data_IF_574424648409
#
_entry.id   IF_574424648409
#
_cell.length_a   1.000
_cell.length_b   1.000
_cell.length_c   1.000
_cell.angle_alpha   90.00
_cell.angle_beta   90.00
_cell.angle_gamma   90.00
#
_symmetry.space_group_name_H-M   'P 1'
#
loop_
_entity.id
_entity.type
_entity.pdbx_description
1 polymer ?
#
# COMPACT_ATOMS: atom_id res chain seq x y z
N UNK A 1 3.41 1.69 30.92
CA UNK A 1 3.27 3.24 30.75
C UNK A 1 3.27 3.60 32.56
N UNK A 2 2.10 3.78 33.33
CA UNK A 2 2.45 3.83 34.73
C UNK A 2 3.32 3.91 35.39
N UNK A 3 3.71 2.71 35.40
CA UNK A 3 4.58 1.76 36.32
C UNK A 3 6.26 3.11 35.69
N UNK A 4 6.26 3.41 34.55
CA UNK A 4 7.52 3.65 33.84
C UNK A 4 7.27 5.41 34.05
N UNK A 5 6.15 5.90 34.47
CA UNK A 5 6.05 7.30 34.70
C UNK A 5 6.17 7.80 36.14
N UNK A 6 5.94 6.52 37.35
CA UNK A 6 5.79 6.42 38.71
C UNK A 6 7.56 6.19 38.57
N UNK A 7 8.17 5.37 37.93
CA UNK A 7 9.80 5.25 38.12
C UNK A 7 10.88 6.61 37.32
N UNK A 8 9.95 7.29 36.56
CA UNK A 8 10.67 9.02 36.53
C UNK A 8 10.74 9.34 37.04
N UNK A 9 9.51 9.71 38.28
CA UNK A 9 9.34 10.52 39.23
C UNK A 9 10.13 10.02 40.57
N UNK A 10 10.35 8.81 40.79
CA UNK A 10 10.89 8.12 42.05
C UNK A 10 12.28 7.98 41.88
N UNK A 11 12.90 8.48 40.22
CA UNK A 11 14.73 7.65 39.68
C UNK A 11 14.47 6.15 39.87
N UNK A 12 13.55 5.25 39.79
CA UNK A 12 13.36 4.21 40.14
C UNK A 12 13.18 3.36 38.10
N UNK A 13 13.50 1.96 38.10
CA UNK A 13 13.77 0.89 37.15
C UNK A 13 12.82 -0.22 37.78
N UNK A 14 11.79 -0.42 37.17
CA UNK A 14 10.60 -1.60 37.43
C UNK A 14 11.24 -2.51 36.31
N UNK A 15 11.37 -3.65 37.15
CA UNK A 15 11.60 -5.36 35.92
C UNK A 15 10.55 -6.03 36.67
N UNK A 16 9.30 -6.20 35.90
CA UNK A 16 8.23 -7.01 36.29
C UNK A 16 7.77 -8.05 35.65
N UNK A 17 7.77 -9.28 36.42
CA UNK A 17 7.91 -10.73 35.44
C UNK A 17 6.78 -11.24 34.27
N UNK A 18 6.84 -11.61 33.50
CA UNK A 18 5.50 -12.72 32.87
C UNK A 18 4.59 -13.14 33.95
N UNK A 19 3.39 -12.79 34.13
CA UNK A 19 2.28 -13.79 34.42
C UNK A 19 2.55 -13.52 36.30
N UNK A 20 2.75 -12.55 36.59
CA UNK A 20 3.15 -11.92 38.26
C UNK A 20 1.62 -12.46 38.88
N UNK A 21 0.40 -12.84 38.35
CA UNK A 21 -1.02 -12.48 38.86
C UNK A 21 -1.11 -14.08 39.42
N UNK A 22 0.19 -15.15 39.30
CA UNK A 22 0.21 -16.34 39.92
C UNK A 22 0.69 -15.98 41.44
N UNK A 23 0.88 -14.88 41.74
CA UNK A 23 0.97 -14.77 43.14
C UNK A 23 0.30 -14.05 43.76
N UNK A 24 -0.44 -13.16 43.15
CA UNK A 24 -1.77 -11.64 43.48
C UNK A 24 -2.66 -12.01 42.12
N UNK A 25 -3.78 -11.84 42.74
CA UNK A 25 -4.63 -10.79 42.01
C UNK A 25 -4.43 -9.61 41.79
N UNK A 26 -4.37 -9.31 40.35
CA UNK A 26 -4.16 -7.84 39.74
C UNK A 26 -3.14 -7.08 40.72
N UNK A 27 -1.75 -8.10 40.82
CA UNK A 27 -0.28 -7.78 41.52
C UNK A 27 0.17 -6.74 40.71
N UNK A 28 0.43 -6.78 39.43
CA UNK A 28 1.18 -5.38 38.62
C UNK A 28 0.26 -4.25 38.74
N UNK A 29 -1.00 -3.97 39.14
CA UNK A 29 -2.23 -2.92 39.47
C UNK A 29 -2.24 -2.23 40.63
N UNK A 30 -1.41 -3.02 41.72
CA UNK A 30 -1.62 -2.75 43.32
C UNK A 30 -0.12 -1.77 43.31
N UNK A 31 1.02 -2.84 42.64
CA UNK A 31 2.40 -1.95 43.05
C UNK A 31 2.17 -0.86 41.81
N UNK A 32 1.59 -0.59 41.01
CA UNK A 32 2.06 0.80 40.33
C UNK A 32 1.27 1.22 40.60
N UNK A 33 0.28 1.19 41.42
CA UNK A 33 -0.75 2.19 42.00
C UNK A 33 -0.68 2.83 43.72
N UNK A 34 0.52 1.66 44.30
CA UNK A 34 1.17 2.11 45.29
C UNK A 34 2.48 3.13 45.06
N UNK A 35 2.78 2.36 43.92
CA UNK A 35 4.26 3.70 43.33
C UNK A 35 3.96 5.04 43.30
N UNK A 36 2.48 5.09 42.07
CA UNK A 36 2.27 6.31 41.82
C UNK A 36 1.59 7.15 43.03
N UNK A 37 1.37 6.86 43.99
CA UNK A 37 0.56 7.21 45.27
C UNK A 37 2.25 7.93 46.02
N UNK A 38 3.18 7.10 46.10
CA UNK A 38 4.56 6.95 46.41
C UNK A 38 5.11 9.05 45.85
N UNK A 39 5.04 7.92 44.23
CA UNK A 39 5.49 9.56 43.55
C UNK A 39 4.80 11.20 43.57
N UNK A 40 3.44 10.78 43.85
CA UNK A 40 2.40 11.84 44.46
C UNK A 40 3.03 13.02 45.05
N UNK A 41 3.32 11.99 46.62
CA UNK A 41 3.52 12.47 47.75
C UNK A 41 5.04 13.12 47.80
N UNK A 42 5.85 12.30 46.97
CA UNK A 42 7.24 13.02 47.21
C UNK A 42 7.75 14.00 46.22
N UNK A 43 6.63 14.07 44.91
CA UNK A 43 7.02 15.02 44.04
C UNK A 43 6.16 16.29 44.43
N UNK A 44 5.35 16.43 45.51
CA UNK A 44 4.16 17.68 46.02
C UNK A 44 3.10 17.78 44.41
N UNK A 45 2.96 16.37 43.66
CA UNK A 45 2.56 16.86 42.42
C UNK A 45 0.85 16.05 42.62
N UNK A 46 -0.21 17.25 42.82
CA UNK A 46 -1.31 15.96 43.34
C UNK A 46 -1.97 15.29 42.05
N UNK A 47 -1.66 16.03 40.92
CA UNK A 47 -1.94 15.14 39.69
C UNK A 47 -1.78 14.21 39.34
N UNK A 48 -0.43 13.25 39.29
CA UNK A 48 0.01 12.14 39.40
C UNK A 48 -0.62 11.02 39.48
N UNK A 49 -1.71 11.02 41.24
CA UNK A 49 -2.35 10.03 41.76
C UNK A 49 -4.07 10.90 41.92
N UNK A 50 -4.92 10.43 40.99
CA UNK A 50 -6.36 11.31 41.64
C UNK A 50 -7.06 10.14 42.26
N UNK A 51 -7.37 10.06 43.44
CA UNK A 51 -8.44 9.23 44.16
C UNK A 51 -9.25 8.53 43.24
N UNK A 52 -9.83 9.38 42.94
CA UNK A 52 -11.57 9.27 42.18
C UNK A 52 -11.17 8.47 40.90
N UNK A 53 -9.82 8.73 39.98
CA UNK A 53 -9.48 7.93 38.87
C UNK A 53 -8.00 7.75 38.54
N UNK A 54 -7.69 6.46 39.64
CA UNK A 54 -6.39 6.01 39.30
C UNK A 54 -5.60 6.17 38.58
N UNK A 55 -4.60 6.08 38.17
CA UNK A 55 -3.45 6.53 36.93
C UNK A 55 -4.11 7.34 35.86
N UNK A 56 -5.37 8.22 36.02
CA UNK A 56 -5.50 9.04 35.26
C UNK A 56 -5.41 10.54 35.65
N UNK A 57 -4.94 11.45 34.60
CA UNK A 57 -5.20 13.03 35.36
C UNK A 57 -5.99 14.24 33.96
N UNK A 58 -6.46 15.07 34.73
CA UNK A 58 -7.06 16.00 33.45
C UNK A 58 -6.16 16.81 32.95
N UNK A 59 -6.59 16.56 31.47
CA UNK A 59 -5.56 17.09 30.37
C UNK A 59 -6.05 18.39 30.24
N UNK A 60 -6.02 19.06 29.26
CA UNK A 60 -6.21 20.32 28.88
C UNK A 60 -6.17 20.63 27.29
N UNK A 61 -7.23 21.55 26.59
CA UNK A 61 -6.18 21.35 25.38
C UNK A 61 -5.63 22.47 25.20
N UNK A 62 -4.51 22.15 24.29
CA UNK A 62 -3.64 23.06 24.20
C UNK A 62 -4.07 24.26 23.04
N UNK A 63 -4.92 23.98 22.55
CA UNK A 63 -5.53 24.97 21.10
C UNK A 63 -6.53 26.15 22.25
N UNK A 64 -6.99 25.80 22.89
CA UNK A 64 -8.45 26.17 23.72
C UNK A 64 -8.20 26.14 24.60
N UNK A 65 -7.52 25.82 25.61
CA UNK A 65 -7.44 26.17 27.30
C UNK A 65 -8.52 25.53 27.92
N UNK A 66 -9.15 24.71 27.35
CA UNK A 66 -10.23 23.57 28.19
C UNK A 66 -9.78 22.68 28.57
N UNK A 67 -10.39 22.47 29.79
CA UNK A 67 -10.04 20.84 30.48
C UNK A 67 -10.85 19.77 29.73
N UNK A 68 -10.21 18.87 29.36
CA UNK A 68 -10.79 17.66 28.80
C UNK A 68 -12.24 17.24 29.79
N UNK A 69 -13.35 16.60 29.18
CA UNK A 69 -14.88 16.45 29.72
C UNK A 69 -14.47 15.02 30.63
N UNK A 70 -13.10 13.94 30.31
CA UNK A 70 -13.05 12.91 30.94
C UNK A 70 -11.34 13.00 31.10
N UNK A 71 -10.82 12.47 32.08
CA UNK A 71 -9.66 11.83 32.70
C UNK A 71 -8.73 11.22 31.78
N UNK A 72 -7.91 11.59 31.77
CA UNK A 72 -7.23 10.50 30.14
C UNK A 72 -5.83 10.16 31.29
N UNK A 73 -4.99 8.76 30.59
CA UNK A 73 -4.30 8.12 31.12
C UNK A 73 -2.97 8.67 30.58
N UNK A 74 -1.98 9.48 31.15
CA UNK A 74 -0.77 10.02 31.32
C UNK A 74 0.46 8.88 31.48
N UNK A 75 1.34 8.62 30.88
CA UNK A 75 2.63 8.19 31.40
C UNK A 75 3.87 7.98 30.29
N UNK A 76 4.81 7.12 30.64
CA UNK A 76 6.31 7.24 29.58
C UNK A 76 5.65 5.66 28.80
N UNK A 77 5.30 4.99 27.53
CA UNK A 77 5.15 4.10 27.08
C UNK A 77 6.69 4.27 25.91
N UNK A 78 7.24 2.48 26.14
CA UNK A 78 8.49 2.24 24.84
C UNK A 78 8.02 2.10 24.15
N UNK A 79 8.71 3.04 22.90
CA UNK A 79 7.74 3.45 21.83
C UNK A 79 9.07 2.98 20.42
N UNK A 80 9.63 1.93 19.81
CA UNK A 80 10.33 1.53 19.05
C UNK A 80 10.10 2.10 18.11
N UNK A 81 10.68 2.61 17.36
CA UNK A 81 11.35 3.58 15.58
C UNK A 81 11.71 2.21 15.15
N UNK A 82 10.51 1.51 13.98
CA UNK A 82 10.86 0.49 12.97
C UNK A 82 11.48 1.18 11.88
N UNK A 83 12.40 0.61 11.25
CA UNK A 83 13.00 0.84 9.78
C UNK A 83 11.91 1.16 8.94
N UNK A 84 11.97 2.39 8.13
CA UNK A 84 10.76 3.21 7.48
C UNK A 84 11.31 2.54 6.00
N UNK A 85 10.52 1.48 5.16
CA UNK A 85 10.37 1.25 4.02
C UNK A 85 9.79 2.01 2.89
N UNK A 86 9.18 2.98 3.63
CA UNK A 86 7.96 3.28 2.26
C UNK A 86 9.15 4.63 1.82
N UNK A 87 10.42 5.26 2.08
CA UNK A 87 10.98 6.08 1.10
C UNK A 87 11.41 5.60 -0.14
N UNK A 88 11.46 4.38 -0.07
CA UNK A 88 11.96 3.56 -1.14
C UNK A 88 10.54 3.03 -1.91
N UNK A 89 9.31 3.39 -1.03
CA UNK A 89 8.38 2.45 -1.62
C UNK A 89 7.79 3.29 -3.16
N UNK A 90 7.96 5.01 -3.28
CA UNK A 90 7.50 5.63 -4.11
C UNK A 90 8.09 5.72 -5.61
N UNK A 91 7.30 5.13 -6.47
CA UNK A 91 8.00 4.58 -8.28
C UNK A 91 7.14 5.07 -8.67
N UNK A 92 7.71 5.72 -10.04
CA UNK A 92 6.66 6.37 -11.70
C UNK A 92 7.30 5.99 -12.42
N UNK A 93 6.87 5.45 -13.61
CA UNK A 93 7.44 5.15 -15.19
C UNK A 93 6.42 5.80 -15.69
N UNK A 94 7.39 6.52 -17.04
CA UNK A 94 6.70 6.76 -18.16
C UNK A 94 6.98 6.10 -19.07
N UNK A 95 8.23 6.00 -19.99
CA UNK A 95 8.83 5.08 -20.07
C UNK A 95 10.10 4.09 -19.96
N UNK A 96 10.65 2.63 -20.69
CA UNK A 96 11.70 2.20 -19.60
C UNK A 96 11.86 1.18 -21.00
N UNK A 97 12.63 0.17 -20.45
CA UNK A 97 12.90 -1.13 -20.50
C UNK A 97 11.90 -2.25 -20.90
N UNK A 98 11.75 -3.20 -21.69
CA UNK A 98 10.36 -4.26 -22.13
C UNK A 98 11.61 -5.76 -21.96
N UNK A 99 10.80 -6.25 -21.76
CA UNK A 99 11.33 -7.71 -21.93
C UNK A 99 11.99 -8.73 -23.66
N UNK A 100 12.48 -9.17 -23.71
CA UNK A 100 12.83 -9.24 -25.02
C UNK A 100 11.34 -10.14 -25.41
N UNK A 101 11.03 -11.32 -25.08
CA UNK A 101 10.48 -12.25 -25.45
C UNK A 101 8.83 -11.70 -25.57
N UNK A 102 8.23 -11.39 -24.54
CA UNK A 102 6.85 -11.04 -24.44
C UNK A 102 6.54 -9.31 -24.53
N UNK A 103 7.54 -8.97 -24.75
CA UNK A 103 7.67 -6.97 -25.63
C UNK A 103 6.83 -6.37 -24.06
N UNK A 104 6.73 -6.95 -23.14
CA UNK A 104 5.83 -6.19 -21.86
C UNK A 104 6.80 -5.05 -20.93
N UNK A 105 6.35 -4.14 -20.42
CA UNK A 105 7.33 -3.41 -19.41
C UNK A 105 7.84 -4.82 -18.14
N UNK A 106 9.01 -4.31 -18.22
CA UNK A 106 10.21 -5.19 -17.04
C UNK A 106 9.06 -5.16 -15.65
N UNK A 107 9.85 -6.02 -14.91
CA UNK A 107 9.18 -5.82 -13.15
C UNK A 107 10.12 -5.35 -11.85
N UNK A 108 9.94 -4.74 -11.77
CA UNK A 108 10.73 -4.24 -10.36
C UNK A 108 11.43 -2.93 -10.40
N UNK A 109 11.30 -2.36 -9.33
CA UNK A 109 11.60 -0.86 -9.01
C UNK A 109 13.20 -0.24 -9.72
N UNK A 110 14.17 -1.33 -9.35
CA UNK A 110 15.51 -0.82 -9.94
C UNK A 110 15.39 -0.99 -11.60
N UNK A 111 14.77 -1.73 -11.83
CA UNK A 111 14.51 -1.67 -13.48
C UNK A 111 13.88 -0.96 -14.05
N UNK A 112 13.22 0.03 -13.55
CA UNK A 112 12.43 1.00 -13.42
C UNK A 112 10.90 0.24 -14.24
N UNK A 113 10.75 -0.20 -13.43
CA UNK A 113 9.52 -1.58 -14.15
C UNK A 113 8.56 -0.89 -14.15
N UNK A 114 7.47 -1.19 -14.86
CA UNK A 114 6.29 -1.20 -14.93
C UNK A 114 5.15 -1.82 -13.51
N UNK A 115 3.80 -1.45 -13.54
CA UNK A 115 2.84 -1.89 -12.41
C UNK A 115 2.52 -2.75 -12.72
N UNK A 116 1.86 -4.15 -12.28
CA UNK A 116 1.38 -5.29 -12.69
C UNK A 116 -0.13 -4.71 -12.46
N UNK A 117 -0.71 -4.60 -14.13
CA UNK A 117 -2.29 -4.79 -13.95
C UNK A 117 -2.62 -6.03 -14.57
N UNK A 118 -3.17 -7.12 -13.17
CA UNK A 118 -3.54 -8.63 -12.96
C UNK A 118 -4.94 -8.48 -13.44
N UNK A 119 -5.64 -10.11 -13.41
CA UNK A 119 -6.88 -10.32 -13.63
C UNK A 119 -8.18 -9.69 -12.85
N UNK A 120 -7.40 -8.92 -11.61
CA UNK A 120 -8.82 -8.54 -10.62
C UNK A 120 -8.54 -7.07 -11.06
N UNK A 121 -7.43 -6.86 -11.57
CA UNK A 121 -7.83 -5.28 -11.91
C UNK A 121 -8.32 -4.74 -13.51
N UNK A 122 -8.03 -5.90 -14.16
CA UNK A 122 -8.81 -6.22 -15.10
C UNK A 122 -10.79 -6.40 -15.11
N UNK A 123 -10.87 -7.00 -14.37
CA UNK A 123 -12.36 -7.32 -14.14
C UNK A 123 -13.32 -6.23 -13.10
N UNK A 124 -12.20 -5.30 -12.72
CA UNK A 124 -12.44 -4.26 -12.06
C UNK A 124 -12.74 -3.12 -12.63
N UNK A 125 -12.04 -2.96 -13.84
CA UNK A 125 -12.21 -2.23 -15.12
C UNK A 125 -13.27 -2.55 -16.34
N UNK A 126 -13.70 -3.88 -16.72
CA UNK A 126 -14.42 -4.55 -17.09
C UNK A 126 -15.85 -4.66 -16.32
N UNK A 127 -16.55 -4.32 -15.21
CA UNK A 127 -17.01 -3.74 -14.28
C UNK A 127 -17.71 -2.60 -13.88
N UNK A 128 -16.79 -1.71 -13.77
CA UNK A 128 -16.81 -0.19 -14.66
C UNK A 128 -17.60 -0.03 -15.86
N UNK A 129 -17.13 -0.76 -17.08
CA UNK A 129 -17.65 -0.53 -18.12
C UNK A 129 -16.46 0.38 -19.03
N UNK A 130 -15.46 0.33 -18.49
CA UNK A 130 -14.67 1.52 -19.23
C UNK A 130 -13.37 0.64 -20.40
N UNK A 131 -13.87 0.48 -21.32
CA UNK A 131 -13.65 -0.19 -22.41
C UNK A 131 -12.19 0.28 -23.34
N UNK A 132 -12.21 1.95 -23.13
CA UNK A 132 -11.40 2.32 -23.75
C UNK A 132 -10.43 2.42 -23.33
N UNK A 133 -10.15 2.39 -21.82
CA UNK A 133 -9.35 2.21 -20.60
C UNK A 133 -8.28 0.79 -20.85
N UNK A 134 -9.63 0.05 -20.55
CA UNK A 134 -9.30 -1.21 -20.79
C UNK A 134 -8.06 -1.69 -21.74
N UNK A 135 -8.60 -1.76 -23.15
CA UNK A 135 -8.17 -1.24 -24.34
C UNK A 135 -6.31 -0.69 -23.97
N UNK A 136 -6.74 0.65 -23.21
CA UNK A 136 -5.11 1.14 -23.51
C UNK A 136 -4.14 0.29 -22.31
N UNK A 137 -4.87 -0.27 -21.22
CA UNK A 137 -3.46 -0.96 -20.52
C UNK A 137 -2.96 -2.20 -21.11
N UNK A 138 -3.90 -2.65 -21.77
CA UNK A 138 -3.37 -4.11 -23.05
C UNK A 138 -2.68 -3.79 -24.03
N UNK A 139 -3.13 -2.69 -24.62
CA UNK A 139 -2.67 -2.72 -25.91
C UNK A 139 -0.85 -1.69 -25.88
N UNK A 140 -1.41 -0.28 -25.58
CA UNK A 140 -0.73 0.84 -25.82
C UNK A 140 0.65 1.23 -24.63
N UNK A 141 0.28 0.88 -23.19
CA UNK A 141 0.63 0.64 -22.25
C UNK A 141 1.71 -0.53 -21.64
N UNK A 142 1.31 -1.99 -22.57
CA UNK A 142 2.09 -3.05 -22.56
C UNK A 142 2.67 -3.33 -23.39
N UNK A 143 2.11 -3.86 -24.63
CA UNK A 143 3.01 -4.86 -25.48
C UNK A 143 3.12 -4.70 -26.97
N UNK A 144 2.06 -3.78 -27.16
CA UNK A 144 1.88 -2.99 -29.13
C UNK A 144 2.98 -2.19 -29.09
N UNK A 145 3.91 -2.81 -30.26
CA UNK A 145 5.42 -1.99 -30.17
C UNK A 145 5.05 -0.59 -31.03
N UNK A 146 4.38 -0.98 -32.26
CA UNK A 146 4.04 0.28 -32.74
C UNK A 146 2.98 0.93 -32.48
N UNK A 147 1.27 0.70 -31.86
CA UNK A 147 0.86 1.64 -31.08
C UNK A 147 1.34 2.58 -30.12
N UNK A 148 2.53 1.59 -29.53
CA UNK A 148 3.00 2.45 -27.86
C UNK A 148 4.05 3.92 -28.99
N UNK A 149 4.77 3.50 -29.92
CA UNK A 149 5.21 4.36 -30.60
C UNK A 149 5.02 5.80 -31.27
N UNK A 150 3.86 5.22 -31.72
CA UNK A 150 2.35 6.17 -32.41
C UNK A 150 2.32 7.54 -30.83
N UNK A 151 1.65 6.18 -29.84
CA UNK A 151 1.21 7.44 -28.55
C UNK A 151 2.01 8.48 -28.50
N UNK A 152 3.50 7.93 -28.52
CA UNK A 152 4.49 8.69 -27.75
C UNK A 152 4.72 9.70 -29.23
N UNK A 153 4.64 9.94 -29.98
CA UNK A 153 4.89 11.28 -30.89
C UNK A 153 3.54 11.82 -30.87
N UNK A 154 2.42 11.19 -31.00
CA UNK A 154 1.21 12.00 -31.21
C UNK A 154 1.12 12.72 -29.66
N UNK A 155 0.88 12.22 -28.26
CA UNK A 155 1.03 12.53 -27.20
C UNK A 155 2.04 14.16 -27.42
N UNK A 156 3.34 13.99 -27.68
CA UNK A 156 4.32 15.06 -28.08
C UNK A 156 3.51 16.36 -28.58
N UNK A 157 3.09 15.78 -30.58
CA UNK A 157 2.59 16.73 -30.77
C UNK A 157 1.31 17.54 -30.47
N UNK A 158 0.22 16.46 -29.30
CA UNK A 158 -0.60 17.08 -28.76
C UNK A 158 -2.20 16.37 -29.66
N UNK A 159 -1.43 15.84 -31.02
CA UNK A 159 -2.77 14.85 -31.72
C UNK A 159 -3.63 14.20 -31.03
N UNK A 160 -4.68 13.35 -31.73
CA UNK A 160 -5.01 12.58 -31.38
C UNK A 160 -4.84 11.09 -31.68
N UNK A 161 -4.71 10.28 -30.65
CA UNK A 161 -3.83 8.63 -30.26
C UNK A 161 -5.16 8.18 -30.84
N UNK A 162 -3.85 7.40 -32.55
CA UNK A 162 -4.57 6.33 -33.20
C UNK A 162 -4.97 5.22 -32.34
N UNK A 163 -6.43 4.68 -33.23
CA UNK A 163 -6.94 3.25 -32.44
C UNK A 163 -5.48 2.37 -32.92
N UNK A 164 -5.52 1.18 -32.06
CA UNK A 164 -4.61 -0.17 -32.66
C UNK A 164 -5.53 -0.79 -33.90
N UNK A 165 -4.96 -1.05 -34.60
CA UNK A 165 -5.29 -1.71 -36.03
C UNK A 165 -4.69 -3.92 -35.78
N UNK A 166 -3.55 -3.72 -35.21
CA UNK A 166 -2.64 -4.73 -35.36
C UNK A 166 -2.73 -5.56 -33.63
N UNK A 167 -2.77 -6.63 -33.71
CA UNK A 167 -3.09 -7.62 -32.43
C UNK A 167 -1.70 -7.49 -31.93
N UNK A 168 -2.07 -7.29 -30.17
CA UNK A 168 -0.76 -7.24 -29.20
C UNK A 168 0.12 -8.53 -29.46
N UNK A 169 1.21 -7.97 -29.19
CA UNK A 169 2.35 -9.05 -29.04
C UNK A 169 2.51 -10.39 -28.50
N UNK A 170 1.73 -10.39 -27.28
CA UNK A 170 1.78 -11.32 -26.49
C UNK A 170 0.40 -12.33 -27.27
N UNK A 171 -0.27 -11.84 -28.14
CA UNK A 171 -1.27 -12.41 -28.72
C UNK A 171 -0.47 -13.59 -29.58
N UNK A 172 0.65 -12.87 -30.60
CA UNK A 172 1.18 -13.04 -31.61
C UNK A 172 1.98 -14.51 -30.93
N UNK A 173 2.80 -14.14 -29.90
CA UNK A 173 3.14 -15.04 -29.26
C UNK A 173 2.55 -16.15 -29.12
N UNK A 174 1.24 -16.19 -28.08
CA UNK A 174 0.55 -17.38 -28.03
C UNK A 174 0.45 -17.96 -29.28
N UNK A 175 -0.23 -17.56 -30.23
CA UNK A 175 -0.03 -18.22 -31.47
C UNK A 175 1.23 -18.93 -31.99
N UNK A 176 2.24 -18.83 -31.89
CA UNK A 176 3.80 -19.05 -32.25
C UNK A 176 3.63 -20.17 -31.18
N UNK A 177 3.51 -19.98 -30.18
CA UNK A 177 3.67 -21.04 -29.01
C UNK A 177 2.60 -22.24 -29.63
N UNK A 178 1.18 -22.11 -29.70
CA UNK A 178 0.26 -22.92 -30.13
C UNK A 178 1.02 -23.54 -31.41
N UNK A 179 1.69 -23.17 -32.07
CA UNK A 179 1.92 -23.62 -33.50
C UNK A 179 3.11 -24.09 -33.21
N UNK A 180 4.24 -24.27 -32.38
CA UNK A 180 5.12 -24.81 -32.12
C UNK A 180 4.83 -26.48 -31.54
N UNK A 181 3.36 -26.29 -30.80
CA UNK A 181 2.53 -27.65 -30.41
C UNK A 181 1.88 -28.72 -31.52
N UNK A 182 2.32 -28.00 -32.59
CA UNK A 182 1.30 -28.53 -34.16
C UNK A 182 -0.19 -27.60 -34.07
N UNK A 183 -0.22 -27.35 -32.97
CA UNK A 183 -1.63 -26.67 -33.36
C UNK A 183 -2.08 -25.11 -33.74
N UNK A 184 -2.46 -24.95 -35.46
CA UNK A 184 -2.95 -24.35 -36.05
C UNK A 184 -3.67 -23.49 -35.40
N UNK A 185 -3.59 -22.24 -34.82
CA UNK A 185 -4.99 -21.02 -34.64
C UNK A 185 -4.88 -20.40 -35.89
N UNK A 186 -6.32 -20.27 -36.69
CA UNK A 186 -6.58 -19.93 -37.76
C UNK A 186 -8.02 -18.61 -37.09
N UNK A 187 -7.07 -17.46 -37.69
CA UNK A 187 -8.09 -16.23 -36.99
C UNK A 187 -8.46 -15.44 -38.35
N UNK A 188 -9.60 -14.69 -38.42
CA UNK A 188 -10.28 -14.61 -39.52
C UNK A 188 -11.02 -13.12 -39.23
N UNK A 189 -10.32 -12.17 -39.96
CA UNK A 189 -10.89 -10.25 -40.48
C UNK A 189 -12.10 -10.41 -41.17
N UNK A 190 -13.26 -10.34 -40.59
CA UNK A 190 -14.61 -10.28 -41.14
C UNK A 190 -14.96 -8.58 -41.30
N UNK A 191 -14.77 -8.01 -42.69
CA UNK A 191 -14.95 -6.85 -43.13
C UNK A 191 -16.20 -6.35 -42.84
N UNK A 192 -16.27 -5.52 -41.84
CA UNK A 192 -17.72 -5.32 -41.58
C UNK A 192 -18.59 -4.21 -42.64
N UNK A 193 -17.34 -3.86 -43.75
CA UNK A 193 -18.30 -2.88 -45.11
C UNK A 193 -18.93 -4.05 -45.73
N UNK A 194 -17.98 -5.12 -46.16
CA UNK A 194 -17.88 -6.60 -46.99
C UNK A 194 -18.62 -7.74 -46.87
N UNK A 195 -18.66 -7.78 -45.37
CA UNK A 195 -18.68 -9.34 -45.20
C UNK A 195 -17.71 -10.22 -45.72
N UNK A 196 -16.55 -9.72 -46.19
CA UNK A 196 -15.53 -10.71 -47.32
C UNK A 196 -14.81 -11.28 -45.71
N UNK A 197 -14.00 -12.35 -45.94
CA UNK A 197 -13.22 -13.14 -44.93
C UNK A 197 -11.81 -13.18 -45.73
N UNK A 198 -11.50 -11.89 -45.48
CA UNK A 198 -9.80 -11.91 -45.34
C UNK A 198 -8.48 -13.22 -44.54
N UNK A 199 -8.25 -13.99 -45.33
CA UNK A 199 -7.29 -14.72 -44.35
C UNK A 199 -5.92 -14.11 -44.11
N UNK A 200 -5.48 -13.53 -42.84
CA UNK A 200 -4.65 -12.83 -42.83
C UNK A 200 -3.20 -13.97 -42.27
N UNK A 201 -2.20 -13.96 -42.83
CA UNK A 201 -1.48 -14.89 -42.60
C UNK A 201 -0.95 -14.49 -41.07
N UNK A 202 -0.88 -15.03 -39.94
CA UNK A 202 -0.47 -14.29 -38.31
C UNK A 202 1.24 -14.47 -38.78
#
# INVERSE_FOLDING_TARGET
MLAWLAGSLLDRHYRIAPFDERYEQEASRKLVFSELYEAGKQTANPWVFEPEYPGKSRIFDGRTGDPFEQPVIIGKPYILKLIHQVDDKIHGRSSGHYALVTRQPLRGRSKQGGQRVGEMEVWALEGFGVAHILQEMLTYKSDHIRARQEVLGTTIIGGTIPKPEDAPESFRLLVRELRSLALELNHFLVSEKNFQINRKEA
#
